data_IF_811651638893
#
_entry.id   IF_811651638893
#
_cell.length_a   1.000
_cell.length_b   1.000
_cell.length_c   1.000
_cell.angle_alpha   90.00
_cell.angle_beta   90.00
_cell.angle_gamma   90.00
#
_symmetry.space_group_name_H-M   'P 1'
#
loop_
_entity.id
_entity.type
_entity.pdbx_description
1 polymer ?
#
# COMPACT_ATOMS: atom_id res chain seq x y z
N UNK A 1 10.58 14.75 3.29
CA UNK A 1 9.23 14.15 2.63
C UNK A 1 8.44 13.49 3.76
N UNK A 2 9.45 12.54 3.68
CA UNK A 2 8.69 11.28 5.04
C UNK A 2 8.63 12.21 6.48
N UNK A 3 8.95 12.97 6.77
CA UNK A 3 8.64 13.63 7.68
C UNK A 3 7.55 14.71 8.15
N UNK A 4 7.32 14.98 7.03
CA UNK A 4 6.65 16.28 6.24
C UNK A 4 4.79 15.78 6.37
N UNK A 5 5.12 14.56 5.66
CA UNK A 5 3.79 13.67 5.55
C UNK A 5 3.35 13.14 6.67
N UNK A 6 4.65 13.00 7.88
CA UNK A 6 4.32 12.70 9.15
C UNK A 6 3.50 14.22 9.88
N UNK A 7 3.52 15.11 9.51
CA UNK A 7 3.15 15.96 10.11
C UNK A 7 1.72 16.64 9.74
N UNK A 8 1.19 15.98 8.11
CA UNK A 8 0.28 16.22 7.65
C UNK A 8 -0.07 17.91 7.22
N UNK A 9 1.36 18.21 6.49
CA UNK A 9 1.81 19.69 6.41
C UNK A 9 1.61 19.63 4.67
N UNK A 10 0.08 19.56 4.75
CA UNK A 10 -0.68 19.58 2.82
C UNK A 10 -0.14 20.60 2.14
N UNK A 11 0.49 21.83 3.06
CA UNK A 11 1.05 23.27 2.03
C UNK A 11 2.37 22.94 1.88
N UNK A 12 3.12 22.72 2.62
CA UNK A 12 4.67 22.54 2.56
C UNK A 12 4.57 21.16 1.42
N UNK A 13 4.14 20.29 1.70
CA UNK A 13 3.60 19.36 0.13
C UNK A 13 3.49 19.63 -1.07
N UNK A 14 2.62 20.89 -1.04
CA UNK A 14 2.65 21.62 -2.25
C UNK A 14 3.30 22.44 -2.75
N UNK A 15 3.84 23.16 -1.84
CA UNK A 15 5.04 23.70 -2.50
C UNK A 15 6.43 22.87 -3.34
N UNK A 16 6.75 21.52 -2.05
CA UNK A 16 7.28 20.70 -2.58
C UNK A 16 7.17 20.19 -4.20
N UNK A 17 5.61 19.65 -3.92
CA UNK A 17 5.20 19.56 -5.81
C UNK A 17 5.22 20.33 -6.53
N UNK A 18 5.13 21.76 -6.43
CA UNK A 18 5.42 22.98 -7.06
C UNK A 18 7.20 23.17 -7.49
N UNK A 19 7.72 22.92 -6.74
CA UNK A 19 9.40 23.22 -7.01
C UNK A 19 10.11 21.61 -8.19
N UNK A 20 9.58 20.30 -7.81
CA UNK A 20 9.86 20.02 -8.48
C UNK A 20 8.97 19.69 -9.94
N UNK A 21 8.06 20.31 -9.89
CA UNK A 21 7.11 20.33 -11.57
C UNK A 21 8.00 21.27 -12.32
N UNK A 22 8.36 22.47 -11.46
CA UNK A 22 9.70 23.58 -12.17
C UNK A 22 10.96 22.84 -12.58
N UNK A 23 11.33 22.08 -11.68
CA UNK A 23 12.71 21.58 -11.88
C UNK A 23 12.64 20.52 -13.15
N UNK A 24 11.66 19.39 -13.27
CA UNK A 24 10.99 18.76 -14.38
C UNK A 24 11.15 19.98 -15.83
N UNK A 25 10.51 21.11 -15.93
CA UNK A 25 10.07 21.54 -17.17
C UNK A 25 10.93 22.69 -17.19
N UNK A 26 12.66 22.74 -16.22
CA UNK A 26 13.34 23.47 -16.87
C UNK A 26 14.85 22.36 -17.19
N UNK A 27 14.76 20.80 -16.81
CA UNK A 27 15.68 20.26 -16.79
C UNK A 27 15.49 18.73 -17.63
N UNK A 28 14.01 18.39 -17.94
CA UNK A 28 13.43 17.18 -18.33
C UNK A 28 13.65 15.89 -17.78
N UNK A 29 14.55 15.95 -16.10
CA UNK A 29 15.05 14.77 -15.89
C UNK A 29 13.91 13.91 -15.02
N UNK A 30 13.61 12.90 -15.79
CA UNK A 30 13.08 11.90 -15.17
C UNK A 30 12.48 11.83 -13.86
N UNK A 31 13.90 11.99 -12.54
CA UNK A 31 13.48 11.91 -11.48
C UNK A 31 12.65 12.96 -10.98
N UNK A 32 12.53 13.90 -11.35
CA UNK A 32 11.82 15.55 -10.70
C UNK A 32 10.72 15.01 -11.61
N UNK A 33 10.05 14.61 -12.06
CA UNK A 33 9.05 14.07 -12.68
C UNK A 33 8.37 13.14 -11.86
N UNK A 34 8.80 11.87 -11.06
CA UNK A 34 8.89 11.06 -10.27
C UNK A 34 8.74 11.40 -9.10
N UNK A 35 9.61 12.44 -8.79
CA UNK A 35 9.57 13.05 -7.18
C UNK A 35 8.30 13.67 -7.02
N UNK A 36 7.64 14.55 -8.19
CA UNK A 36 6.41 15.24 -8.07
C UNK A 36 5.30 14.43 -7.86
N UNK A 37 5.54 13.01 -8.51
CA UNK A 37 4.40 12.23 -8.44
C UNK A 37 4.02 12.06 -7.45
N UNK A 38 5.11 11.25 -6.81
CA UNK A 38 5.15 10.97 -5.15
C UNK A 38 4.69 11.70 -4.11
N UNK A 39 4.88 13.07 -4.22
CA UNK A 39 4.57 14.00 -3.62
C UNK A 39 3.26 14.19 -3.76
N UNK A 40 2.36 13.69 -4.95
CA UNK A 40 0.75 14.10 -5.67
C UNK A 40 0.06 12.96 -4.52
N UNK A 41 1.01 11.44 -4.67
CA UNK A 41 0.15 10.48 -3.86
C UNK A 41 0.23 10.54 -2.85
N UNK A 42 1.03 11.18 -2.09
CA UNK A 42 1.13 11.95 -0.74
C UNK A 42 0.13 12.70 -0.02
N UNK A 43 -0.03 13.39 -0.89
CA UNK A 43 -1.07 14.56 -0.72
C UNK A 43 -2.17 14.14 -0.67
N UNK A 44 -2.82 13.18 -1.86
CA UNK A 44 -4.25 12.02 -2.06
C UNK A 44 -4.36 11.76 -0.89
N UNK A 45 -3.58 10.40 -0.35
CA UNK A 45 -3.56 10.14 1.20
C UNK A 45 -3.75 10.85 1.75
N UNK A 46 -2.76 11.84 2.01
CA UNK A 46 -3.16 12.36 3.23
C UNK A 46 -4.67 13.60 3.49
N UNK A 47 -5.36 13.99 2.20
CA UNK A 47 -6.40 14.16 2.01
C UNK A 47 -7.80 13.16 2.18
N UNK A 48 -7.43 11.95 2.25
CA UNK A 48 -8.41 11.00 2.03
C UNK A 48 -8.60 10.80 1.00
N UNK A 49 -8.44 11.49 -0.34
CA UNK A 49 -8.62 11.74 -1.98
C UNK A 49 -8.67 10.27 -2.18
N UNK A 50 -9.39 9.19 -2.19
CA UNK A 50 -9.30 7.66 -2.97
C UNK A 50 -9.32 8.16 -4.45
N UNK A 51 -8.91 8.82 -5.32
CA UNK A 51 -8.40 9.57 -6.32
C UNK A 51 -7.71 8.79 -6.95
N UNK A 52 -7.64 8.40 -8.41
CA UNK A 52 -6.71 8.11 -9.42
C UNK A 52 -5.34 9.03 -9.50
N UNK A 53 -4.14 9.44 -10.26
CA UNK A 53 -3.08 10.15 -11.05
C UNK A 53 -3.93 10.18 -12.10
N UNK A 54 -3.52 11.28 -12.85
CA UNK A 54 -3.65 11.47 -14.28
C UNK A 54 -3.10 10.11 -14.96
N UNK A 55 -3.65 9.68 -16.16
CA UNK A 55 -3.18 8.92 -17.06
C UNK A 55 -1.93 8.81 -17.91
N UNK A 56 -1.46 10.13 -17.57
CA UNK A 56 -0.22 10.33 -17.75
C UNK A 56 0.71 10.20 -16.88
N UNK A 57 0.46 10.30 -15.42
CA UNK A 57 1.65 10.33 -13.88
C UNK A 57 1.09 8.68 -14.35
N UNK A 58 0.08 8.27 -14.20
CA UNK A 58 0.30 6.92 -13.92
C UNK A 58 1.11 5.84 -15.11
N UNK A 59 0.91 6.33 -16.25
CA UNK A 59 1.30 5.86 -17.39
C UNK A 59 2.86 5.89 -17.13
N UNK A 60 3.54 7.30 -16.79
CA UNK A 60 5.10 7.39 -16.61
C UNK A 60 5.54 6.70 -15.32
N UNK A 61 5.10 6.83 -14.36
CA UNK A 61 5.79 5.55 -13.16
C UNK A 61 5.73 4.43 -13.60
N UNK A 62 4.65 3.86 -14.73
CA UNK A 62 3.98 2.16 -15.00
C UNK A 62 5.80 2.25 -16.05
N UNK A 63 5.40 2.60 -16.75
CA UNK A 63 6.73 2.71 -17.60
C UNK A 63 8.43 2.86 -17.57
N UNK A 64 8.36 3.55 -16.28
CA UNK A 64 9.65 3.27 -15.52
C UNK A 64 10.04 2.11 -14.97
N UNK A 65 8.87 2.17 -13.73
CA UNK A 65 9.21 0.75 -13.20
C UNK A 65 8.67 -0.17 -13.91
N UNK A 66 8.45 -0.35 -14.89
CA UNK A 66 8.31 -1.43 -15.94
C UNK A 66 9.60 -2.07 -16.83
N UNK A 67 10.70 -0.74 -17.18
CA UNK A 67 11.92 -1.08 -17.64
C UNK A 67 13.05 -1.54 -17.05
N UNK A 68 12.48 -1.52 -15.61
CA UNK A 68 14.03 -1.87 -14.42
C UNK A 68 13.53 -3.76 -14.31
N UNK A 69 14.75 -4.12 -14.39
CA UNK A 69 14.64 -5.98 -14.17
C UNK A 69 15.40 -5.73 -12.80
N UNK A 70 15.45 -5.07 -12.02
CA UNK A 70 15.85 -5.24 -10.61
C UNK A 70 15.83 -3.81 -10.08
N UNK A 71 15.04 -3.62 -8.69
CA UNK A 71 14.52 -2.75 -7.96
C UNK A 71 14.78 -2.37 -7.07
N UNK A 72 15.63 -0.93 -6.13
CA UNK A 72 16.13 -0.70 -5.20
C UNK A 72 15.62 0.23 -4.63
N UNK A 73 15.66 0.93 -3.72
CA UNK A 73 14.94 1.60 -2.69
C UNK A 73 14.26 3.05 -3.38
N UNK A 74 14.47 3.37 -4.37
CA UNK A 74 13.92 4.24 -5.27
C UNK A 74 12.88 3.49 -5.61
N UNK A 75 13.02 2.53 -6.74
CA UNK A 75 11.84 1.82 -7.34
C UNK A 75 11.18 1.04 -5.92
N UNK A 76 11.25 0.39 -4.97
CA UNK A 76 10.04 -0.05 -4.03
C UNK A 76 9.39 1.21 -3.45
N UNK A 77 9.99 2.44 -3.42
CA UNK A 77 9.66 3.60 -2.56
C UNK A 77 8.32 4.14 -3.65
N UNK A 78 8.77 4.48 -5.23
CA UNK A 78 7.82 4.81 -6.06
C UNK A 78 6.71 3.62 -6.35
N UNK A 79 6.92 2.34 -5.87
CA UNK A 79 6.04 1.31 -6.56
C UNK A 79 4.94 1.25 -4.99
N UNK A 80 5.52 1.58 -3.77
CA UNK A 80 4.69 1.55 -2.70
C UNK A 80 4.07 2.54 -2.50
N UNK A 81 4.24 3.96 -2.85
CA UNK A 81 3.75 4.96 -2.67
C UNK A 81 2.73 5.85 -3.93
N UNK A 82 2.81 4.96 -4.78
CA UNK A 82 2.19 5.16 -6.13
C UNK A 82 1.25 4.05 -6.56
N UNK A 83 1.16 3.19 -6.32
CA UNK A 83 0.48 1.61 -6.79
C UNK A 83 -0.75 1.96 -6.07
N UNK A 84 -1.15 2.78 -4.91
CA UNK A 84 -2.68 2.77 -4.95
C UNK A 84 -3.57 3.59 -5.83
N UNK A 85 -3.08 4.85 -6.44
CA UNK A 85 -3.57 5.85 -7.22
C UNK A 85 -2.82 5.42 -8.67
N UNK A 86 -2.25 4.47 -8.78
CA UNK A 86 -2.49 4.34 -10.25
C UNK A 86 -3.84 3.66 -11.38
N UNK A 87 -3.67 3.93 -12.51
CA UNK A 87 -4.85 3.71 -13.53
C UNK A 87 -5.43 2.09 -13.61
N UNK A 88 -6.29 1.34 -13.53
CA UNK A 88 -6.05 0.23 -13.96
C UNK A 88 -5.50 -0.97 -14.35
N UNK A 89 -5.15 -0.35 -15.71
CA UNK A 89 -4.48 -0.57 -16.70
C UNK A 89 -2.68 -1.06 -16.79
N UNK A 90 -2.53 0.20 -15.59
CA UNK A 90 -1.16 0.38 -15.41
C UNK A 90 -0.96 -0.72 -14.00
N UNK A 91 -1.92 -0.27 -13.34
CA UNK A 91 -1.58 -1.19 -11.54
C UNK A 91 -1.90 -3.24 -12.21
N UNK A 92 -2.49 -3.33 -13.02
CA UNK A 92 -2.48 -4.69 -13.53
C UNK A 92 -1.27 -5.07 -13.97
N UNK A 93 -0.73 -4.22 -15.07
CA UNK A 93 0.73 -4.71 -15.72
C UNK A 93 1.54 -4.72 -14.88
N UNK A 94 2.10 -3.86 -14.05
CA UNK A 94 2.63 -3.39 -12.76
C UNK A 94 3.01 -4.57 -11.59
N UNK A 95 1.75 -4.90 -11.21
CA UNK A 95 1.18 -6.24 -10.26
C UNK A 95 2.18 -7.25 -11.15
N UNK A 96 1.93 -7.66 -12.42
CA UNK A 96 2.81 -9.10 -12.68
C UNK A 96 3.92 -8.77 -13.03
N UNK A 97 4.57 -7.91 -13.36
CA UNK A 97 6.12 -7.49 -13.09
C UNK A 97 6.13 -7.80 -11.56
N UNK A 98 5.57 -7.04 -10.85
CA UNK A 98 6.27 -7.05 -9.12
C UNK A 98 5.87 -8.64 -8.80
N UNK A 99 5.14 -9.36 -8.90
CA UNK A 99 5.04 -11.01 -8.78
C UNK A 99 6.30 -11.45 -9.42
N UNK A 100 6.74 -10.69 -10.50
CA UNK A 100 7.83 -11.68 -11.38
C UNK A 100 9.26 -11.55 -10.76
N UNK A 101 9.62 -10.31 -10.29
CA UNK A 101 10.81 -10.08 -9.99
C UNK A 101 10.83 -10.56 -8.93
N UNK A 102 9.89 -10.50 -7.64
CA UNK A 102 9.52 -10.94 -6.52
C UNK A 102 9.73 -12.43 -6.44
N UNK A 103 9.65 -13.54 -6.90
CA UNK A 103 9.49 -14.83 -7.56
C UNK A 103 10.98 -15.20 -7.73
N UNK A 104 11.08 -14.36 -8.85
CA UNK A 104 12.72 -14.60 -9.40
C UNK A 104 14.08 -14.22 -8.72
N UNK A 105 14.31 -13.38 -7.80
CA UNK A 105 15.21 -12.60 -7.40
C UNK A 105 14.72 -13.20 -5.91
N UNK A 106 15.39 -14.45 -5.21
CA UNK A 106 15.61 -14.78 -3.98
C UNK A 106 16.22 -13.45 -3.26
N UNK A 107 15.47 -12.45 -2.23
CA UNK A 107 16.29 -12.20 -1.02
C UNK A 107 17.86 -11.56 -1.22
N UNK A 108 17.65 -10.19 -1.59
CA UNK A 108 18.71 -9.06 -1.57
C UNK A 108 18.20 -8.64 0.50
N UNK A 109 18.41 -9.07 1.35
CA UNK A 109 18.11 -9.48 2.79
C UNK A 109 18.00 -7.81 2.71
N UNK A 110 18.60 -6.65 2.20
CA UNK A 110 18.43 -5.14 2.88
C UNK A 110 17.92 -4.64 2.59
N UNK A 111 16.56 -5.25 1.91
CA UNK A 111 14.84 -4.54 0.92
C UNK A 111 13.97 -5.71 1.33
N UNK A 112 13.81 -6.28 2.29
CA UNK A 112 13.10 -7.18 2.78
C UNK A 112 11.88 -6.05 3.26
N UNK A 113 11.86 -5.17 4.35
CA UNK A 113 11.01 -4.38 4.57
C UNK A 113 10.05 -3.61 3.67
N UNK A 114 11.10 -2.76 3.02
CA UNK A 114 10.16 -2.20 1.92
C UNK A 114 9.56 -3.53 0.89
N UNK A 115 9.61 -4.40 0.67
CA UNK A 115 9.18 -5.43 0.03
C UNK A 115 8.11 -5.79 0.89
N UNK A 116 8.28 -5.97 1.88
CA UNK A 116 6.72 -6.43 3.00
C UNK A 116 5.80 -5.33 2.75
N UNK A 117 6.02 -3.78 2.62
CA UNK A 117 5.52 -2.94 2.70
C UNK A 117 4.57 -2.90 1.38
N UNK A 118 5.52 -2.88 0.32
CA UNK A 118 5.02 -3.17 -1.01
C UNK A 118 4.07 -4.01 -1.29
N UNK A 119 4.36 -5.17 -1.01
CA UNK A 119 3.00 -6.36 -1.08
C UNK A 119 1.85 -5.72 -0.41
N UNK A 120 2.28 -5.60 0.93
CA UNK A 120 1.33 -4.80 1.80
C UNK A 120 -0.18 -3.67 1.22
N UNK A 121 0.55 -3.19 0.38
CA UNK A 121 0.23 -1.59 -0.05
C UNK A 121 -0.35 -1.82 -1.53
N UNK A 122 -0.03 -3.22 -2.32
CA UNK A 122 -0.62 -3.74 -3.61
C UNK A 122 -1.79 -4.44 -2.50
N UNK A 123 -2.14 -5.21 -1.53
CA UNK A 123 -3.30 -5.86 -1.19
C UNK A 123 -4.41 -4.33 -0.93
N UNK A 124 -3.74 -3.92 -0.19
CA UNK A 124 -4.60 -2.71 0.11
C UNK A 124 -5.60 -1.88 -0.92
N UNK A 125 -3.88 -1.68 -2.20
CA UNK A 125 -5.16 -1.27 -3.02
C UNK A 125 -6.15 -2.06 -3.69
N UNK A 126 -5.67 -3.39 -4.04
CA UNK A 126 -6.93 -4.36 -4.08
C UNK A 126 -8.21 -4.15 -3.36
N UNK A 127 -7.77 -4.39 -2.13
CA UNK A 127 -8.94 -4.25 -1.53
C UNK A 127 -9.93 -2.78 -1.50
N UNK A 128 -9.58 -1.42 -1.59
CA UNK A 128 -9.95 -0.53 -2.28
C UNK A 128 -10.49 -0.61 -3.52
N UNK A 129 -9.94 -0.93 -4.39
CA UNK A 129 -10.77 -1.48 -5.66
C UNK A 129 -11.74 -2.47 -5.44
N UNK A 130 -11.79 -3.19 -4.38
CA UNK A 130 -13.09 -4.34 -4.09
C UNK A 130 -12.82 -5.66 -4.85
N UNK A 131 -11.18 -5.33 -5.32
CA UNK A 131 -10.15 -6.79 -5.74
C UNK A 131 -10.33 -8.11 -4.37
N UNK A 132 -11.39 -8.06 -3.90
CA UNK A 132 -11.05 -8.67 -2.77
C UNK A 132 -10.57 -10.08 -2.72
N UNK A 133 -10.92 -10.89 -3.83
CA UNK A 133 -10.30 -12.07 -3.83
C UNK A 133 -8.54 -12.25 -4.67
N UNK A 134 -8.15 -11.66 -5.38
CA UNK A 134 -7.15 -10.66 -5.60
C UNK A 134 -6.40 -10.39 -4.86
N UNK A 135 -6.78 -9.79 -3.54
CA UNK A 135 -6.13 -9.08 -2.41
C UNK A 135 -5.59 -10.39 -1.67
N UNK A 136 -6.84 -11.52 -1.26
CA UNK A 136 -6.27 -12.64 -0.77
C UNK A 136 -5.94 -13.36 -1.08
N UNK A 137 -5.51 -13.68 -2.89
CA UNK A 137 -4.33 -14.66 -3.24
C UNK A 137 -3.63 -14.11 -3.33
N UNK A 138 -2.53 -12.48 -3.00
CA UNK A 138 -1.88 -11.66 -3.33
C UNK A 138 -1.45 -11.85 -1.54
N UNK A 139 -1.73 -11.83 -0.59
CA UNK A 139 -1.85 -11.99 0.57
C UNK A 139 -0.95 -13.62 0.85
N UNK A 140 -1.93 -14.52 0.38
CA UNK A 140 -1.66 -15.74 0.66
C UNK A 140 -0.02 -16.11 -0.15
N UNK A 141 0.04 -15.88 -1.20
CA UNK A 141 1.66 -16.20 -1.95
C UNK A 141 2.47 -15.50 -1.22
N UNK A 142 2.70 -13.98 0.14
CA UNK A 142 3.29 -13.68 0.52
C UNK A 142 3.46 -14.66 1.83
N UNK A 143 2.24 -15.65 2.53
CA UNK A 143 2.46 -15.83 3.64
C UNK A 143 3.72 -17.42 3.07
N UNK A 144 3.74 -17.96 1.83
CA UNK A 144 4.48 -19.10 1.63
C UNK A 144 5.86 -18.85 1.35
N UNK A 145 6.49 -17.28 1.90
CA UNK A 145 7.41 -16.62 1.96
C UNK A 145 8.07 -16.95 3.20
N UNK A 146 7.47 -17.66 3.99
CA UNK A 146 7.78 -17.51 5.31
C UNK A 146 8.83 -16.40 6.02
N UNK A 147 7.63 -15.59 6.27
CA UNK A 147 7.85 -14.54 7.14
C UNK A 147 8.55 -14.55 7.83
N UNK A 148 9.77 -14.04 8.35
CA UNK A 148 10.48 -13.92 9.93
C UNK A 148 9.47 -13.96 11.53
N UNK A 149 9.33 -14.52 12.30
CA UNK A 149 9.20 -14.43 13.32
C UNK A 149 9.38 -13.19 13.95
N UNK A 150 10.63 -12.63 13.76
CA UNK A 150 11.09 -11.15 14.27
C UNK A 150 9.96 -10.33 13.44
N UNK A 151 9.14 -10.14 12.76
CA UNK A 151 8.25 -9.27 11.61
C UNK A 151 6.80 -9.30 12.33
N UNK A 152 6.83 -9.47 13.86
CA UNK A 152 5.58 -9.81 13.83
C UNK A 152 4.13 -8.93 13.43
N UNK A 153 5.31 -7.35 13.64
CA UNK A 153 3.90 -6.62 13.12
C UNK A 153 3.01 -6.90 11.39
N UNK A 154 4.33 -6.99 10.80
CA UNK A 154 3.82 -6.98 9.29
C UNK A 154 2.54 -8.42 9.30
N UNK A 155 2.99 -9.73 9.93
CA UNK A 155 2.67 -10.78 9.70
C UNK A 155 0.88 -10.44 10.77
N UNK A 156 0.90 -9.72 11.73
CA UNK A 156 -0.36 -9.13 11.61
C UNK A 156 -1.05 -8.43 11.15
N UNK A 157 -0.84 -7.47 10.36
CA UNK A 157 -1.47 -6.49 9.19
C UNK A 157 -1.45 -7.24 8.03
N UNK A 158 -0.87 -8.37 7.69
CA UNK A 158 -1.47 -9.04 6.63
C UNK A 158 -2.53 -10.27 7.20
N UNK A 159 -2.47 -10.34 8.09
CA UNK A 159 -3.69 -11.78 8.70
C UNK A 159 -5.33 -10.77 8.72
N UNK A 160 -5.11 -9.14 9.25
CA UNK A 160 -6.30 -8.78 9.69
C UNK A 160 -6.33 -8.53 7.86
N UNK A 161 -5.82 -8.05 7.29
CA UNK A 161 -6.17 -7.08 5.80
C UNK A 161 -6.77 -8.73 5.13
N UNK A 162 -6.42 -9.80 4.96
CA UNK A 162 -6.71 -11.27 4.44
C UNK A 162 -8.31 -11.47 5.26
N UNK A 163 -8.25 -11.64 6.48
CA UNK A 163 -9.34 -11.72 7.29
C UNK A 163 -10.44 -10.69 6.91
N UNK A 164 -10.24 -9.54 6.87
CA UNK A 164 -10.91 -8.54 6.22
C UNK A 164 -11.83 -8.75 4.85
N UNK A 165 -10.62 -8.72 3.60
CA UNK A 165 -11.24 -9.36 2.39
C UNK A 165 -12.35 -10.24 2.30
N UNK A 166 -11.72 -11.70 3.23
CA UNK A 166 -12.47 -12.77 3.58
C UNK A 166 -13.79 -12.41 3.91
N UNK A 167 -14.11 -11.61 5.24
CA UNK A 167 -15.25 -10.71 5.43
C UNK A 167 -16.03 -10.13 4.64
N UNK A 168 -15.70 -9.55 3.75
CA UNK A 168 -16.32 -8.60 2.35
C UNK A 168 -16.48 -9.42 1.49
N UNK A 169 -16.44 -10.74 1.22
CA UNK A 169 -16.72 -11.73 0.04
C UNK A 169 -17.62 -12.55 0.74
N UNK A 170 -17.51 -12.95 1.91
CA UNK A 170 -18.18 -13.90 2.48
C UNK A 170 -19.63 -13.40 3.61
N UNK A 171 -20.07 -12.64 3.82
CA UNK A 171 -20.65 -12.09 5.18
C UNK A 171 -20.58 -12.97 6.53
N UNK A 172 -19.66 -13.41 6.77
CA UNK A 172 -19.30 -14.69 7.58
C UNK A 172 -19.74 -14.03 8.95
N UNK A 173 -20.33 -14.59 9.75
CA UNK A 173 -20.85 -13.88 11.18
C UNK A 173 -19.21 -14.41 11.97
N UNK A 174 -18.76 -15.46 11.55
CA UNK A 174 -17.29 -16.35 11.88
C UNK A 174 -16.28 -15.51 11.78
N UNK A 175 -16.13 -14.99 10.22
CA UNK A 175 -15.05 -14.32 9.93
C UNK A 175 -14.97 -12.87 10.78
N UNK A 176 -15.81 -12.54 10.99
CA UNK A 176 -16.27 -11.22 11.69
C UNK A 176 -15.96 -11.20 13.11
N UNK A 177 -16.57 -12.39 13.52
CA UNK A 177 -16.13 -12.94 15.34
C UNK A 177 -14.76 -12.68 15.00
N UNK A 178 -13.78 -13.52 14.40
CA UNK A 178 -12.46 -13.52 14.27
C UNK A 178 -11.30 -12.16 14.25
N UNK A 179 -12.43 -12.13 13.42
CA UNK A 179 -11.44 -10.33 12.86
C UNK A 179 -11.91 -9.33 13.95
N UNK A 180 -13.26 -9.36 14.79
CA UNK A 180 -12.99 -8.47 16.39
C UNK A 180 -12.09 -8.67 16.98
N UNK A 181 -12.06 -10.24 17.46
CA UNK A 181 -10.62 -10.57 18.37
C UNK A 181 -9.11 -10.22 18.00
N UNK A 182 -9.09 -10.36 16.74
CA UNK A 182 -7.73 -9.94 16.23
C UNK A 182 -7.76 -8.23 15.98
N UNK A 183 -8.64 -7.62 16.37
CA UNK A 183 -8.76 -6.29 16.51
C UNK A 183 -8.42 -5.52 17.84
N UNK A 184 -9.05 -7.06 18.62
CA UNK A 184 -9.18 -6.63 20.19
C UNK A 184 -7.10 -6.71 20.95
N UNK A 185 -7.11 -7.55 20.12
CA UNK A 185 -5.35 -8.24 20.62
C UNK A 185 -4.52 -6.87 19.73
N UNK A 186 -5.19 -6.15 18.74
CA UNK A 186 -3.94 -5.49 18.30
C UNK A 186 -4.53 -3.86 19.32
N UNK A 187 -5.53 -3.79 19.48
CA UNK A 187 -5.92 -2.78 20.84
C UNK A 187 -4.64 -2.90 22.31
N UNK A 188 -5.08 -4.54 22.18
CA UNK A 188 -3.82 -4.32 23.75
C UNK A 188 -2.27 -3.92 23.57
N UNK A 189 -2.31 -4.27 22.39
CA UNK A 189 -0.57 -4.18 22.05
C UNK A 189 0.31 -2.71 21.49
N UNK A 190 -1.38 -1.79 20.68
CA UNK A 190 -1.09 -0.25 20.26
C UNK A 190 -2.42 0.04 20.28
N UNK A 191 -2.80 0.80 21.21
CA UNK A 191 -4.46 1.52 20.84
C UNK A 191 -4.38 2.20 20.11
N UNK A 192 -3.29 2.89 19.61
CA UNK A 192 -3.50 3.77 18.71
C UNK A 192 -3.40 2.59 17.12
N UNK A 193 -2.80 2.30 16.84
CA UNK A 193 -2.86 1.14 15.86
C UNK A 193 -3.85 0.95 15.58
N UNK A 194 -4.57 -0.08 16.41
CA UNK A 194 -6.07 -0.25 16.30
C UNK A 194 -7.05 0.78 15.93
N UNK A 195 -7.02 1.81 16.76
CA UNK A 195 -8.08 3.05 15.94
C UNK A 195 -7.11 3.29 14.61
N UNK A 196 -6.47 3.32 13.82
CA UNK A 196 -6.14 4.09 13.30
C UNK A 196 -6.58 2.87 11.99
N UNK A 197 -6.15 1.39 12.31
CA UNK A 197 -6.67 0.44 11.54
C UNK A 197 -8.39 0.33 11.14
N UNK A 198 -9.31 0.45 12.65
CA UNK A 198 -10.41 0.71 12.57
C UNK A 198 -10.52 1.98 11.43
N UNK A 199 -10.43 2.90 11.74
CA UNK A 199 -11.28 4.15 10.64
C UNK A 199 -10.91 3.90 9.24
N UNK A 200 -9.52 3.28 9.01
CA UNK A 200 -8.91 3.40 7.74
C UNK A 200 -9.67 2.18 6.93
N UNK A 201 -9.95 1.13 7.57
CA UNK A 201 -11.03 0.06 6.79
C UNK A 201 -12.77 0.05 7.12
N UNK A 202 -12.49 1.33 8.04
CA UNK A 202 -14.61 1.49 8.33
C UNK A 202 -14.62 0.31 8.65
N UNK A 203 -14.28 -0.36 10.03
CA UNK A 203 -15.02 -1.85 9.95
C UNK A 203 -15.04 -1.40 11.63
N UNK A 204 -16.74 -1.80 11.27
CA UNK A 204 -17.27 -1.87 12.68
C UNK A 204 -17.42 -3.35 13.30
N UNK A 205 -17.21 -3.29 14.24
CA UNK A 205 -17.19 -4.64 15.05
C UNK A 205 -18.83 -5.41 15.41
N UNK A 206 -19.26 -6.55 14.89
CA UNK A 206 -20.62 -7.15 14.68
C UNK A 206 -21.46 -6.56 16.17
N UNK A 207 -22.48 -5.85 16.45
CA UNK A 207 -23.33 -6.35 17.65
C UNK A 207 -23.42 -7.44 18.27
N UNK A 208 -22.56 -7.68 19.47
CA UNK A 208 -23.05 -8.87 19.82
C UNK A 208 -23.84 -9.03 20.72
N UNK A 209 -25.43 -8.92 20.19
CA UNK A 209 -26.46 -9.22 20.79
C UNK A 209 -25.95 -10.19 22.71
N UNK A 210 -25.46 -9.59 23.39
CA UNK A 210 -25.69 -9.76 24.75
C UNK A 210 -26.80 -9.96 25.29
N UNK A 211 -27.75 -11.00 24.84
CA UNK A 211 -28.56 -11.99 25.75
C UNK A 211 -28.38 -12.12 26.95
#
# INVERSE_FOLDING_TARGET
MRQLGLEQDVDGLKQFRSQFTKQFKSTHKKLYKLREIIVSCIIMDTEDRHSLLSPEDSKFVSDYLFERNIWYTLEYVLYSDCVPFLQPADFEKLYNKFLTIHFSFRQRGDYMDLFFQSFYNTAVALYYRQAYSPAIQTLDRLKEQQIPDSLFSIRLHLRLLRRLCQYKLTNSTETAAELSELVKVIFKISPAFGRRWKAEFQFHEPVSDHT
#
